data_IF_498411098771
#
_entry.id   IF_498411098771
#
_cell.length_a   1.000
_cell.length_b   1.000
_cell.length_c   1.000
_cell.angle_alpha   90.00
_cell.angle_beta   90.00
_cell.angle_gamma   90.00
#
_symmetry.space_group_name_H-M   'P 1'
#
loop_
_entity.id
_entity.type
_entity.pdbx_description
1 polymer ?
#
# COMPACT_ATOMS: atom_id res chain seq x y z
N UNK A 1 -17.84 -8.35 -1.02
CA UNK A 1 -19.28 -7.83 -0.47
C UNK A 1 -20.55 -7.69 -0.91
N UNK A 2 -21.20 -7.61 -0.02
CA UNK A 2 -23.27 -8.07 0.41
C UNK A 2 -23.48 -7.31 -0.71
N UNK A 3 -24.35 -7.39 -0.86
CA UNK A 3 -25.45 -7.18 -1.93
C UNK A 3 -25.86 -6.35 -1.25
N UNK A 4 -26.43 -6.19 -0.37
CA UNK A 4 -27.27 -4.79 0.02
C UNK A 4 -26.58 -3.67 0.29
N UNK A 5 -25.07 -4.06 0.43
CA UNK A 5 -24.02 -2.72 0.74
C UNK A 5 -23.76 -1.93 -0.38
N UNK A 6 -23.62 -2.90 -1.84
CA UNK A 6 -23.59 -2.59 -3.13
C UNK A 6 -24.83 -2.00 -3.72
N UNK A 7 -25.97 -2.23 -3.32
CA UNK A 7 -27.16 -1.20 -3.43
C UNK A 7 -27.47 -0.28 -2.86
N UNK A 8 -26.97 0.19 -1.50
CA UNK A 8 -27.02 1.42 -0.98
C UNK A 8 -25.79 2.32 -1.89
N UNK A 9 -24.60 1.60 -1.72
CA UNK A 9 -23.60 2.74 -2.74
C UNK A 9 -23.88 3.10 -4.05
N UNK A 10 -25.01 2.27 -4.74
CA UNK A 10 -25.41 2.36 -6.16
C UNK A 10 -26.49 3.94 -5.67
N UNK A 11 -26.89 3.46 -4.93
CA UNK A 11 -27.87 4.73 -4.42
C UNK A 11 -27.57 5.94 -4.53
N UNK A 12 -26.74 5.91 -3.16
CA UNK A 12 -25.94 6.81 -2.99
C UNK A 12 -25.36 7.69 -3.95
N UNK A 13 -24.62 6.91 -5.03
CA UNK A 13 -23.86 7.14 -5.93
C UNK A 13 -24.81 7.96 -7.18
N UNK A 14 -26.10 8.25 -7.23
CA UNK A 14 -27.14 8.25 -8.06
C UNK A 14 -27.73 9.46 -7.35
N UNK A 15 -27.38 9.58 -6.22
CA UNK A 15 -28.02 10.72 -5.39
C UNK A 15 -29.54 10.28 -4.49
N UNK A 16 -30.06 9.22 -4.70
CA UNK A 16 -31.66 8.44 -4.51
C UNK A 16 -31.23 8.60 -2.94
N UNK A 17 -29.88 8.23 -2.38
CA UNK A 17 -29.60 7.94 -0.50
C UNK A 17 -29.10 9.01 -0.39
N UNK A 18 -29.06 9.88 0.88
CA UNK A 18 -27.59 10.93 1.45
C UNK A 18 -26.77 10.00 1.38
N UNK A 19 -25.63 10.60 1.63
CA UNK A 19 -24.43 9.67 1.73
C UNK A 19 -23.76 10.21 3.28
N UNK A 20 -23.53 8.91 3.67
CA UNK A 20 -22.59 9.18 4.86
C UNK A 20 -22.01 10.65 5.45
N UNK A 21 -20.97 10.63 4.11
CA UNK A 21 -20.32 12.04 4.41
C UNK A 21 -20.04 12.90 3.12
N UNK A 22 -20.27 14.22 2.94
CA UNK A 22 -20.16 15.05 1.84
C UNK A 22 -19.18 15.65 1.97
N UNK A 23 -17.75 15.38 1.79
CA UNK A 23 -16.84 16.81 1.22
C UNK A 23 -17.84 18.00 0.73
N UNK A 24 -18.34 19.43 0.79
CA UNK A 24 -18.54 20.39 0.03
C UNK A 24 -18.17 21.36 -0.05
N UNK A 25 -17.91 21.76 -1.21
CA UNK A 25 -17.34 23.22 -1.62
C UNK A 25 -16.10 22.80 -1.64
N UNK A 26 -15.45 22.00 -2.22
CA UNK A 26 -14.16 21.64 -2.97
C UNK A 26 -13.78 22.17 -3.96
N UNK A 27 -12.29 21.81 -4.35
CA UNK A 27 -11.67 22.06 -5.70
C UNK A 27 -11.20 20.64 -5.77
N UNK A 28 -11.84 19.85 -6.24
CA UNK A 28 -11.08 18.09 -6.49
C UNK A 28 -9.73 18.33 -7.40
N UNK A 29 -9.11 18.06 -7.53
CA UNK A 29 -7.84 17.71 -8.25
C UNK A 29 -8.66 16.06 -8.95
N UNK A 30 -8.61 16.17 -10.26
CA UNK A 30 -9.50 15.19 -11.16
C UNK A 30 -7.97 14.71 -11.57
N UNK A 31 -7.20 13.66 -10.92
CA UNK A 31 -6.25 12.80 -11.49
C UNK A 31 -6.26 12.24 -13.31
N UNK A 32 -7.51 11.93 -13.53
CA UNK A 32 -7.65 10.97 -14.57
C UNK A 32 -8.44 11.92 -15.80
N UNK A 33 -8.58 12.81 -15.29
CA UNK A 33 -8.99 14.56 -16.85
C UNK A 33 -7.85 15.33 -16.67
N UNK A 34 -6.92 15.51 -15.27
CA UNK A 34 -6.41 16.19 -15.45
C UNK A 34 -6.45 18.03 -15.22
N UNK A 35 -7.94 17.92 -14.68
CA UNK A 35 -8.39 19.45 -14.39
C UNK A 35 -8.86 19.51 -12.87
N UNK A 36 -9.11 20.36 -12.55
CA UNK A 36 -9.57 20.87 -11.38
C UNK A 36 -11.37 21.52 -11.57
N UNK A 37 -12.06 20.61 -10.62
CA UNK A 37 -13.73 20.68 -10.65
C UNK A 37 -14.00 20.88 -9.35
N UNK A 38 -14.54 22.04 -9.18
CA UNK A 38 -15.78 22.79 -8.22
C UNK A 38 -16.79 22.02 -8.05
N UNK A 39 -17.02 21.00 -6.79
CA UNK A 39 -17.31 20.14 -7.05
C UNK A 39 -17.39 19.61 -5.05
N UNK A 40 -18.60 18.98 -4.97
CA UNK A 40 -18.70 17.84 -3.70
C UNK A 40 -18.37 16.69 -3.62
N UNK A 41 -17.95 15.82 -2.62
CA UNK A 41 -17.33 14.67 -2.67
C UNK A 41 -18.09 13.84 -1.59
N UNK A 42 -18.67 12.78 -2.23
CA UNK A 42 -20.10 11.90 -1.64
C UNK A 42 -18.83 10.31 -1.23
N UNK A 43 -19.01 10.39 0.02
CA UNK A 43 -18.57 9.58 0.74
C UNK A 43 -19.80 8.21 1.78
N UNK A 44 -19.09 6.93 1.45
CA UNK A 44 -20.37 6.16 2.46
C UNK A 44 -19.25 5.20 2.23
N UNK A 45 -19.27 3.74 3.61
CA UNK A 45 -18.69 3.30 4.03
C UNK A 45 -16.94 3.24 3.68
N UNK A 46 -16.59 4.58 3.44
CA UNK A 46 -15.45 4.33 3.21
C UNK A 46 -14.30 5.04 1.81
N UNK A 47 -15.66 4.51 1.10
CA UNK A 47 -15.72 4.92 -0.42
C UNK A 47 -15.95 6.18 -0.53
N UNK A 48 -15.26 6.47 -2.04
CA UNK A 48 -15.68 7.70 -2.89
C UNK A 48 -17.21 7.32 -3.50
N UNK A 49 -18.16 7.70 -3.73
CA UNK A 49 -19.08 7.22 -4.66
C UNK A 49 -19.84 8.46 -5.79
N UNK A 50 -18.91 9.04 -5.66
CA UNK A 50 -19.21 10.64 -6.76
C UNK A 50 -18.65 11.55 -6.39
N UNK A 51 -18.02 12.20 -7.21
CA UNK A 51 -17.84 13.51 -7.37
C UNK A 51 -19.05 14.77 -8.41
N UNK A 52 -19.62 15.65 -7.98
CA UNK A 52 -20.51 16.46 -8.04
C UNK A 52 -21.24 17.25 -7.34
N UNK A 53 -22.69 17.05 -7.27
CA UNK A 53 -23.91 17.42 -6.18
C UNK A 53 -24.24 16.61 -5.32
N UNK A 54 -24.16 16.39 -3.99
CA UNK A 54 -24.60 15.66 -3.10
C UNK A 54 -25.12 16.20 -1.57
N UNK A 55 -25.64 15.18 -0.84
CA UNK A 55 -26.45 15.97 0.25
C UNK A 55 -25.56 14.70 1.06
N UNK A 56 -25.46 15.06 2.38
CA UNK A 56 -24.98 14.24 3.40
C UNK A 56 -25.40 14.15 4.33
N UNK A 57 -25.72 13.39 5.19
CA UNK A 57 -25.87 13.09 7.10
C UNK A 57 -24.79 13.33 7.67
N UNK A 58 -23.84 13.88 7.19
CA UNK A 58 -22.40 14.74 7.82
C UNK A 58 -22.21 15.53 6.43
N UNK A 59 -21.87 16.65 6.78
CA UNK A 59 -21.52 17.52 5.92
C UNK A 59 -20.17 18.35 6.36
N UNK A 60 -18.91 18.49 5.61
CA UNK A 60 -18.24 19.30 5.89
C UNK A 60 -17.33 20.21 4.95
N UNK A 61 -18.04 21.68 4.90
CA UNK A 61 -17.54 22.53 3.89
C UNK A 61 -16.55 22.98 4.12
N UNK A 62 -15.54 22.47 3.09
CA UNK A 62 -13.83 22.94 2.78
C UNK A 62 -13.94 24.32 1.97
N UNK A 63 -14.26 25.02 1.90
CA UNK A 63 -14.70 26.62 1.71
C UNK A 63 -13.31 26.93 0.44
N UNK A 64 -13.57 25.58 -0.63
CA UNK A 64 -12.78 26.44 -1.65
C UNK A 64 -11.33 25.50 -1.31
N UNK A 65 -11.16 24.53 -0.40
CA UNK A 65 -9.95 24.07 -0.28
C UNK A 65 -9.68 22.50 -1.29
N UNK A 66 -8.38 22.57 -1.35
CA UNK A 66 -8.37 21.32 -2.78
C UNK A 66 -8.36 20.02 -1.70
N UNK A 67 -8.98 18.86 -2.70
CA UNK A 67 -9.29 17.60 -2.61
C UNK A 67 -8.23 16.62 -3.48
N UNK A 68 -7.61 16.12 -3.42
CA UNK A 68 -6.77 15.20 -4.21
C UNK A 68 -6.45 13.89 -3.78
N UNK A 69 -6.47 12.72 -4.58
CA UNK A 69 -5.85 11.20 -3.84
C UNK A 69 -4.83 11.58 -3.21
N UNK A 70 -4.78 10.71 -1.84
CA UNK A 70 -3.41 11.21 -0.94
C UNK A 70 -2.30 10.29 -2.05
N UNK A 71 -1.13 11.11 -1.56
CA UNK A 71 -0.22 10.40 -1.99
C UNK A 71 0.89 8.91 -1.98
N UNK A 72 0.93 8.17 -2.55
CA UNK A 72 1.74 7.08 -2.40
C UNK A 72 3.15 7.02 -2.51
N UNK A 73 4.38 6.21 -1.87
CA UNK A 73 4.90 6.05 -2.07
C UNK A 73 5.45 4.52 -2.65
N UNK A 74 6.14 5.03 -4.05
CA UNK A 74 6.10 3.70 -4.68
C UNK A 74 7.18 2.35 -3.99
N UNK A 75 8.61 3.38 -3.51
CA UNK A 75 9.40 2.41 -2.99
C UNK A 75 10.35 2.89 -1.69
N UNK A 76 9.95 2.15 -0.46
CA UNK A 76 10.69 2.90 0.52
C UNK A 76 11.36 1.44 1.12
N UNK A 77 11.94 1.43 2.22
CA UNK A 77 12.37 1.16 3.31
C UNK A 77 12.11 1.87 4.42
N UNK A 78 11.17 1.36 5.47
CA UNK A 78 10.36 1.82 6.46
C UNK A 78 11.77 2.36 7.45
N UNK A 79 12.75 0.99 7.71
CA UNK A 79 13.30 0.88 8.44
C UNK A 79 14.67 1.48 8.56
N UNK A 80 14.99 2.05 7.56
CA UNK A 80 16.42 2.85 6.84
C UNK A 80 15.39 4.12 7.80
N UNK A 81 14.56 4.39 8.02
CA UNK A 81 13.93 6.09 8.88
C UNK A 81 13.99 5.70 9.73
N UNK A 82 14.43 4.64 10.59
CA UNK A 82 15.01 4.17 11.98
C UNK A 82 13.94 4.44 12.81
N UNK A 83 13.01 4.18 12.39
CA UNK A 83 11.06 4.45 12.74
C UNK A 83 10.47 3.26 12.66
N UNK A 84 9.35 2.81 13.50
CA UNK A 84 8.89 1.18 13.22
C UNK A 84 7.41 2.51 13.05
N UNK A 85 6.71 1.51 12.39
CA UNK A 85 5.19 1.37 11.94
C UNK A 85 4.29 2.77 12.52
N UNK A 86 4.19 2.62 13.61
CA UNK A 86 3.30 4.12 14.13
C UNK A 86 4.00 4.95 14.04
N UNK A 87 5.04 5.48 14.71
CA UNK A 87 6.54 6.51 14.61
C UNK A 87 6.32 6.94 13.24
N UNK A 88 6.71 6.00 12.42
CA UNK A 88 6.18 5.72 10.62
C UNK A 88 5.62 6.81 10.03
N UNK A 89 4.15 6.34 10.30
CA UNK A 89 2.73 7.00 9.90
C UNK A 89 2.90 8.38 10.41
N UNK A 90 2.91 9.01 11.90
CA UNK A 90 3.00 10.20 12.66
C UNK A 90 3.71 10.66 11.56
N UNK A 91 4.68 10.49 11.11
CA UNK A 91 5.81 11.53 10.03
C UNK A 91 5.38 11.25 8.77
N UNK A 92 4.92 10.75 8.20
CA UNK A 92 4.35 10.87 6.75
C UNK A 92 3.15 11.43 6.62
N UNK A 93 2.26 10.54 7.21
CA UNK A 93 0.56 11.17 7.06
C UNK A 93 0.34 12.64 7.20
N UNK A 94 0.78 13.82 8.31
CA UNK A 94 0.88 14.89 8.08
C UNK A 94 0.76 15.93 7.09
N UNK A 95 1.90 15.21 6.10
CA UNK A 95 2.65 15.44 4.98
C UNK A 95 1.75 15.26 3.19
N UNK A 96 0.88 14.43 4.12
CA UNK A 96 0.07 13.89 2.59
C UNK A 96 -0.01 12.30 1.90
N UNK A 97 1.39 11.94 2.95
CA UNK A 97 1.44 10.48 2.07
C UNK A 97 0.34 9.59 2.80
N UNK A 98 -0.33 8.56 2.34
CA UNK A 98 -1.17 8.19 2.34
C UNK A 98 -1.14 6.54 2.32
N UNK A 99 -0.18 6.57 1.23
CA UNK A 99 0.02 4.63 1.24
C UNK A 99 1.16 4.49 1.16
N UNK A 100 2.47 3.82 1.35
CA UNK A 100 3.74 3.16 0.65
C UNK A 100 3.97 1.44 0.33
N UNK A 101 4.50 1.08 -0.70
CA UNK A 101 5.04 0.15 -0.93
C UNK A 101 6.32 -0.33 0.00
N UNK A 102 6.44 -1.07 0.62
CA UNK A 102 7.73 -0.97 1.33
C UNK A 102 8.63 -2.56 0.73
N UNK A 103 10.07 -2.62 0.91
CA UNK A 103 10.86 -3.40 0.85
C UNK A 103 11.39 -4.19 2.22
N UNK A 104 10.80 -4.04 3.33
CA UNK A 104 11.62 -4.74 4.52
C UNK A 104 12.45 -5.45 4.55
N UNK A 105 13.42 -4.88 3.83
CA UNK A 105 14.79 -5.97 3.12
C UNK A 105 15.65 -6.08 4.48
N UNK A 106 16.26 -4.59 4.91
CA UNK A 106 16.71 -4.48 6.32
C UNK A 106 17.32 -5.14 7.48
N UNK A 107 15.51 -5.31 7.90
CA UNK A 107 15.19 -6.20 8.85
C UNK A 107 15.32 -7.52 8.67
N UNK A 108 14.61 -7.94 7.37
CA UNK A 108 14.83 -8.89 7.05
C UNK A 108 16.34 -9.82 7.18
N UNK A 109 17.21 -9.22 6.59
CA UNK A 109 18.75 -9.01 6.98
C UNK A 109 18.90 -9.43 8.16
N UNK A 110 18.40 -8.52 9.27
CA UNK A 110 18.65 -8.93 10.65
C UNK A 110 18.48 -9.82 11.35
N UNK A 111 17.14 -10.50 11.28
CA UNK A 111 16.27 -10.89 11.51
C UNK A 111 15.42 -12.28 11.01
N UNK A 112 15.57 -12.05 9.51
CA UNK A 112 14.75 -13.03 8.68
C UNK A 112 12.97 -13.08 8.57
N UNK A 113 12.61 -13.78 8.30
CA UNK A 113 10.99 -13.91 8.39
C UNK A 113 9.97 -13.36 9.88
N UNK A 114 10.89 -13.47 10.74
CA UNK A 114 10.60 -12.98 12.19
C UNK A 114 10.57 -11.55 12.00
N UNK A 115 11.47 -10.78 11.26
CA UNK A 115 11.64 -9.55 10.39
C UNK A 115 10.28 -8.80 9.46
N UNK A 116 10.11 -9.71 8.89
CA UNK A 116 8.78 -9.62 7.97
C UNK A 116 7.51 -9.62 9.00
N UNK A 117 7.07 -10.47 9.59
CA UNK A 117 5.86 -10.64 10.70
C UNK A 117 6.06 -9.93 11.73
N UNK A 118 7.09 -8.92 11.90
CA UNK A 118 7.26 -7.70 13.02
C UNK A 118 6.57 -6.60 12.08
N UNK A 119 6.90 -6.38 10.48
CA UNK A 119 6.45 -5.21 9.86
C UNK A 119 5.07 -5.05 9.46
N UNK A 120 4.80 -6.21 9.44
CA UNK A 120 3.34 -7.13 9.31
C UNK A 120 2.41 -6.80 10.17
N UNK A 121 2.93 -6.75 11.23
CA UNK A 121 2.14 -6.99 12.31
C UNK A 121 2.02 -5.49 13.12
N UNK A 122 3.21 -4.54 12.95
CA UNK A 122 3.01 -3.75 13.56
C UNK A 122 2.52 -2.20 12.33
N UNK A 123 2.29 -2.58 11.52
CA UNK A 123 1.75 -1.86 10.17
C UNK A 123 -0.11 -2.45 10.50
N UNK A 124 -0.23 -3.15 10.94
CA UNK A 124 -1.88 -3.64 10.46
C UNK A 124 -2.75 -3.18 11.00
N UNK A 125 -2.86 -2.03 11.19
CA UNK A 125 -3.97 -0.95 12.26
C UNK A 125 -3.08 0.41 12.16
N UNK A 126 -2.50 0.97 11.00
CA UNK A 126 -2.15 1.80 10.68
C UNK A 126 -3.62 2.63 9.92
N UNK A 127 -3.37 4.36 9.79
CA UNK A 127 -4.21 4.61 8.96
C UNK A 127 -3.56 4.84 7.81
N UNK A 128 -2.33 4.97 7.44
CA UNK A 128 -1.63 4.70 6.47
C UNK A 128 -1.78 3.31 5.75
N UNK A 129 -1.53 3.17 4.47
CA UNK A 129 -2.29 1.91 4.23
C UNK A 129 -0.84 1.21 3.65
N UNK A 130 -0.20 0.69 4.68
CA UNK A 130 1.45 -0.09 3.85
C UNK A 130 1.17 -1.75 3.21
N UNK A 131 1.69 -1.65 2.04
CA UNK A 131 2.00 -2.80 1.02
C UNK A 131 3.58 -3.17 0.68
N UNK A 132 3.30 -4.56 0.77
CA UNK A 132 4.76 -4.89 0.88
C UNK A 132 5.16 -5.46 -0.12
N UNK A 133 6.43 -5.35 -0.86
CA UNK A 133 6.99 -6.41 -1.38
C UNK A 133 8.38 -7.13 -0.85
N UNK A 134 7.91 -8.76 -1.09
CA UNK A 134 9.24 -10.03 -0.37
C UNK A 134 10.43 -9.39 -0.96
N UNK A 135 11.78 -9.34 0.08
CA UNK A 135 12.87 -9.00 -0.02
C UNK A 135 13.24 -10.19 -1.40
N UNK A 136 13.64 -10.16 -2.47
CA UNK A 136 14.57 -11.06 -3.40
C UNK A 136 15.20 -12.13 -2.82
N UNK A 137 16.54 -11.37 -2.09
CA UNK A 137 17.91 -11.67 -1.42
C UNK A 137 18.03 -11.53 -0.58
N UNK A 138 18.64 -12.00 0.45
CA UNK A 138 18.98 -12.16 2.10
C UNK A 138 19.44 -13.03 2.14
N UNK A 139 21.44 -13.13 2.53
CA UNK A 139 21.87 -11.81 2.15
C UNK A 139 21.95 -10.87 0.32
N UNK A 140 22.13 -9.71 0.35
CA UNK A 140 22.07 -9.26 -1.18
C UNK A 140 22.84 -10.13 -2.11
N UNK A 141 24.14 -10.46 -1.48
CA UNK A 141 24.95 -10.91 -2.33
C UNK A 141 25.40 -12.44 -2.15
N UNK A 142 26.41 -13.57 -2.04
CA UNK A 142 27.11 -14.39 -1.25
C UNK A 142 28.04 -13.68 -0.81
N UNK A 143 28.54 -12.29 -0.85
CA UNK A 143 29.69 -12.21 -0.15
C UNK A 143 29.75 -11.13 1.01
N UNK A 144 28.25 -11.22 1.21
CA UNK A 144 27.55 -10.18 2.07
C UNK A 144 27.40 -11.08 3.37
N UNK A 145 27.70 -10.46 4.91
CA UNK A 145 27.57 -10.69 6.06
C UNK A 145 25.86 -10.64 6.34
N UNK A 146 25.12 -11.47 6.44
CA UNK A 146 24.07 -11.22 7.35
C UNK A 146 23.25 -12.31 8.73
N UNK A 147 22.37 -11.57 9.15
CA UNK A 147 21.91 -12.31 10.54
C UNK A 147 21.15 -13.41 10.13
N UNK A 148 20.19 -13.51 8.77
CA UNK A 148 19.68 -14.43 8.11
C UNK A 148 19.96 -14.94 6.99
N UNK A 149 19.45 -15.82 6.36
CA UNK A 149 19.32 -16.20 4.98
C UNK A 149 17.79 -16.55 4.71
N UNK A 150 17.17 -16.05 3.11
CA UNK A 150 15.90 -16.57 2.88
C UNK A 150 16.06 -16.43 1.56
N UNK A 151 15.88 -18.05 1.41
CA UNK A 151 15.49 -18.92 -0.26
C UNK A 151 13.96 -18.08 -0.86
N UNK A 152 13.76 -18.67 -1.64
CA UNK A 152 11.78 -18.46 -2.14
C UNK A 152 10.90 -19.20 -1.10
N UNK A 153 11.41 -20.38 -0.64
CA UNK A 153 10.72 -21.63 0.49
C UNK A 153 10.34 -20.40 1.81
N UNK A 154 11.18 -19.90 2.17
CA UNK A 154 11.38 -18.98 3.49
C UNK A 154 10.20 -17.77 2.88
N UNK A 155 10.07 -17.13 1.76
CA UNK A 155 9.05 -16.36 1.86
C UNK A 155 7.76 -17.04 1.12
N UNK A 156 7.64 -17.78 0.63
CA UNK A 156 6.78 -18.09 -0.37
C UNK A 156 5.37 -18.37 0.46
N UNK A 157 4.98 -18.96 1.77
CA UNK A 157 3.68 -18.34 2.56
C UNK A 157 3.38 -17.01 3.06
N UNK A 158 4.51 -15.62 2.53
CA UNK A 158 4.16 -14.27 3.03
C UNK A 158 3.04 -13.94 1.97
N UNK A 159 3.07 -14.43 0.16
CA UNK A 159 2.30 -14.04 -1.00
C UNK A 159 1.25 -14.36 -0.46
N UNK A 160 0.26 -15.30 0.67
CA UNK A 160 -1.12 -15.55 0.95
C UNK A 160 -1.51 -14.66 1.73
N UNK A 161 -0.34 -13.28 2.45
CA UNK A 161 -0.71 -12.21 3.28
C UNK A 161 -1.49 -11.16 2.33
N UNK A 162 -3.07 -10.87 2.22
CA UNK A 162 -3.55 -9.66 1.63
C UNK A 162 -2.44 -7.87 1.33
N UNK A 163 -1.83 -7.86 2.13
CA UNK A 163 -0.95 -6.88 1.95
C UNK A 163 0.03 -7.02 1.37
N UNK A 164 0.51 -7.80 1.12
CA UNK A 164 1.87 -8.33 -0.18
C UNK A 164 1.03 -8.43 -1.54
N UNK A 165 2.35 -7.72 -2.16
CA UNK A 165 1.69 -7.43 -3.53
C UNK A 165 2.51 -8.05 -4.46
N UNK A 166 3.99 -8.55 -4.41
CA UNK A 166 5.08 -9.06 -4.90
C UNK A 166 6.84 -9.23 -4.36
N UNK A 167 7.71 -9.41 -5.54
CA UNK A 167 8.73 -9.57 -5.11
C UNK A 167 9.43 -7.97 -5.41
N UNK A 168 10.15 -7.92 -4.11
CA UNK A 168 10.88 -6.35 -4.39
C UNK A 168 12.00 -6.64 -5.37
N UNK A 169 12.99 -5.72 -5.33
CA UNK A 169 13.78 -5.17 -6.35
C UNK A 169 15.15 -6.53 -6.01
N UNK A 170 15.52 -7.05 -7.05
CA UNK A 170 16.67 -8.23 -7.22
C UNK A 170 18.17 -7.65 -7.15
N UNK A 171 18.74 -7.61 -6.08
CA UNK A 171 20.21 -6.91 -6.09
C UNK A 171 20.70 -7.80 -6.62
N UNK A 172 20.77 -9.02 -6.47
CA UNK A 172 21.80 -9.80 -6.76
C UNK A 172 20.94 -10.37 -8.26
N UNK A 173 21.18 -9.82 -9.13
CA UNK A 173 21.31 -9.68 -10.25
C UNK A 173 22.08 -10.58 -11.12
N UNK A 174 23.64 -10.52 -10.59
CA UNK A 174 24.85 -11.05 -11.25
C UNK A 174 24.38 -12.30 -10.93
N UNK A 175 24.14 -13.23 -10.32
CA UNK A 175 23.58 -14.63 -9.82
C UNK A 175 22.52 -14.86 -10.46
N UNK A 176 21.47 -14.01 -11.02
CA UNK A 176 20.42 -14.18 -11.84
C UNK A 176 21.08 -14.53 -13.54
N UNK A 177 21.94 -13.84 -13.58
CA UNK A 177 22.48 -13.89 -15.24
C UNK A 177 23.32 -15.29 -15.23
N UNK A 178 23.90 -15.33 -14.21
CA UNK A 178 24.99 -16.67 -13.87
C UNK A 178 23.91 -17.87 -14.07
N UNK A 179 22.91 -18.33 -13.67
CA UNK A 179 22.15 -18.93 -13.60
C UNK A 179 22.12 -19.74 -12.26
N UNK A 180 22.51 -19.01 -10.72
CA UNK A 180 22.70 -19.31 -9.89
C UNK A 180 22.02 -19.96 -9.08
N UNK A 181 21.33 -21.47 -8.52
CA UNK A 181 20.50 -22.50 -9.12
C UNK A 181 19.61 -21.68 -7.61
N UNK A 182 19.91 -21.11 -6.71
CA UNK A 182 19.25 -20.75 -5.41
C UNK A 182 18.23 -19.59 -5.80
N UNK A 183 18.67 -18.56 -6.29
CA UNK A 183 17.93 -16.82 -7.00
C UNK A 183 17.57 -17.08 -8.46
N UNK A 184 17.83 -18.50 -9.39
CA UNK A 184 16.73 -18.53 -10.21
C UNK A 184 15.97 -18.73 -10.40
N UNK A 185 15.86 -19.82 -9.39
CA UNK A 185 14.69 -20.65 -8.71
C UNK A 185 13.83 -19.58 -8.46
N UNK A 186 14.38 -19.16 -7.16
CA UNK A 186 13.34 -17.75 -6.06
C UNK A 186 12.63 -17.12 -7.36
N UNK A 187 13.34 -16.45 -8.17
CA UNK A 187 12.82 -15.60 -9.11
C UNK A 187 11.49 -16.31 -10.25
N UNK A 188 12.07 -17.58 -10.26
CA UNK A 188 10.86 -18.12 -11.10
C UNK A 188 9.44 -18.19 -10.48
N UNK A 189 10.00 -18.87 -9.24
CA UNK A 189 8.46 -19.20 -8.44
C UNK A 189 7.74 -18.03 -7.91
N UNK A 190 8.78 -17.05 -7.65
CA UNK A 190 8.35 -15.94 -7.27
C UNK A 190 7.29 -15.08 -7.93
N UNK A 191 8.00 -14.70 -9.25
CA UNK A 191 7.20 -14.27 -10.46
C UNK A 191 6.00 -15.16 -10.84
N UNK A 192 5.92 -16.58 -10.91
CA UNK A 192 5.30 -17.50 -11.33
C UNK A 192 3.64 -16.95 -10.10
N UNK A 193 3.87 -16.75 -8.87
CA UNK A 193 2.49 -16.19 -8.01
C UNK A 193 2.47 -14.67 -8.03
N UNK A 194 3.62 -13.54 -8.48
CA UNK A 194 3.06 -12.74 -9.02
C UNK A 194 2.42 -11.97 -9.60
N UNK A 195 1.84 -13.31 -10.97
CA UNK A 195 1.27 -13.12 -11.90
C UNK A 195 -0.02 -14.11 -12.10
N UNK A 196 -0.13 -14.79 -10.89
CA UNK A 196 -1.53 -15.42 -11.30
C UNK A 196 -2.27 -14.91 -10.15
#
# INVERSE_FOLDING_TARGET
MKMETLKQQILTAKGDVRAELVLKNARVINVFTNEIEQADVAIRQGVILGVGHYTGETELDLQGKYVCPGLVDGHIHIESSMLCGPAFEQAVLPHGTTAVVTDPHEISNVAGTAGLDFMLETTKDLALSVYFMLPSCVPATPLDESGANLDYRAIDSFYDHPRVQGLAEMMNFVGIINGDSIYAVATAAALEKANA
#
